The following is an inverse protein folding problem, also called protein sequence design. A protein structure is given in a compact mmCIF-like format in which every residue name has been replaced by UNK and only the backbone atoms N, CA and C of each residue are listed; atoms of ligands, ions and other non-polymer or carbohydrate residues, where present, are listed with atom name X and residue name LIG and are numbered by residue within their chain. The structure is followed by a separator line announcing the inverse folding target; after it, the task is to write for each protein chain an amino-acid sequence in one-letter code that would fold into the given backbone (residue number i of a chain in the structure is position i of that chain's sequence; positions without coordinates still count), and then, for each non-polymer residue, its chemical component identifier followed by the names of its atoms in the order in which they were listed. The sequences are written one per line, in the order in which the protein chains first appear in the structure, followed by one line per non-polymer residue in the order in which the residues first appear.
data_IF_658270931069
#
_entry.id   IF_658270931069
#
_cell.length_a   1.000
_cell.length_b   1.000
_cell.length_c   1.000
_cell.angle_alpha   90.00
_cell.angle_beta   90.00
_cell.angle_gamma   90.00
#
_symmetry.space_group_name_H-M   'P 1'
#
loop_
_entity.id
_entity.type
_entity.pdbx_description
1 polymer ?
#
# COMPACT_ATOMS: atom_id res chain seq x y z
N UNK A 1 -0.35 -9.93 -15.39
CA UNK A 1 -0.99 -8.68 -14.61
C UNK A 1 -0.74 -8.17 -13.72
N UNK A 2 -1.40 -8.94 -12.42
CA UNK A 2 -1.46 -8.51 -11.22
C UNK A 2 0.07 -8.41 -10.66
N UNK A 3 1.13 -9.45 -11.09
CA UNK A 3 2.16 -9.58 -10.78
C UNK A 3 3.33 -8.21 -11.24
N UNK A 4 3.04 -7.51 -12.51
CA UNK A 4 3.90 -6.87 -13.19
C UNK A 4 3.56 -5.74 -12.50
N UNK A 5 2.22 -5.61 -12.36
CA UNK A 5 1.15 -3.87 -11.37
C UNK A 5 1.98 -4.22 -10.21
N UNK A 6 2.21 -4.96 -9.80
CA UNK A 6 2.79 -4.99 -7.85
C UNK A 6 3.53 -4.48 -8.11
N UNK A 7 5.13 -5.51 -9.06
CA UNK A 7 6.12 -5.12 -8.99
C UNK A 7 6.76 -3.42 -9.66
N UNK A 8 5.88 -3.39 -10.45
CA UNK A 8 5.92 -1.89 -10.77
C UNK A 8 5.58 -0.37 -10.07
N UNK A 9 4.55 -0.70 -9.29
CA UNK A 9 3.99 0.42 -8.32
C UNK A 9 4.83 0.34 -7.39
N UNK A 10 5.49 -1.04 -6.97
CA UNK A 10 6.72 -0.67 -5.51
C UNK A 10 8.04 -0.02 -6.39
N UNK A 11 8.34 -1.09 -7.32
CA UNK A 11 9.39 0.27 -8.03
C UNK A 11 9.61 1.11 -8.40
N UNK A 12 8.37 2.03 -8.55
CA UNK A 12 8.37 3.16 -8.61
C UNK A 12 8.56 4.23 -7.40
N UNK A 13 7.25 3.62 -6.15
CA UNK A 13 7.75 4.06 -4.90
C UNK A 13 9.10 4.01 -4.07
N UNK A 14 9.95 2.40 -4.60
CA UNK A 14 11.05 2.71 -4.21
C UNK A 14 12.63 3.94 -4.70
N UNK A 15 12.07 4.16 -6.37
CA UNK A 15 12.59 4.81 -7.40
C UNK A 15 12.22 6.31 -6.72
N UNK A 16 11.03 6.44 -5.73
CA UNK A 16 11.13 7.53 -5.51
C UNK A 16 11.44 8.25 -3.99
N UNK A 17 11.23 6.80 -3.44
CA UNK A 17 11.85 7.11 -2.39
C UNK A 17 13.95 7.47 -2.35
N UNK A 18 14.39 6.65 -3.50
CA UNK A 18 16.19 6.84 -3.26
C UNK A 18 16.28 8.56 -3.75
N UNK A 19 15.24 9.45 -5.13
CA UNK A 19 15.70 10.16 -4.93
C UNK A 19 15.27 11.12 -3.98
N UNK A 20 14.58 11.00 -3.42
CA UNK A 20 14.40 11.72 -1.75
C UNK A 20 15.54 11.48 -0.92
N UNK A 21 15.98 10.93 -0.58
CA UNK A 21 17.16 10.22 -0.33
C UNK A 21 18.55 11.10 -0.84
N UNK A 22 18.61 10.91 -2.30
CA UNK A 22 19.71 11.56 -2.70
C UNK A 22 19.51 13.20 -2.86
N UNK A 23 18.28 13.83 -2.90
CA UNK A 23 18.09 15.56 -2.43
C UNK A 23 18.63 15.79 -1.15
N UNK A 24 17.84 14.87 0.18
CA UNK A 24 18.45 14.90 1.39
C UNK A 24 19.69 14.98 1.84
N UNK A 25 20.17 14.05 1.49
CA UNK A 25 21.78 13.95 1.49
C UNK A 25 22.86 15.09 1.14
N UNK A 26 22.04 15.82 -0.22
CA UNK A 26 22.72 16.99 -1.58
C UNK A 26 22.50 18.68 -0.28
N UNK A 27 21.24 18.60 0.84
CA UNK A 27 20.92 19.06 1.21
C UNK A 27 21.70 19.69 2.90
N UNK A 28 21.83 18.22 3.45
CA UNK A 28 22.80 18.05 4.85
C UNK A 28 24.32 18.31 4.04
N UNK A 29 24.75 18.42 3.03
CA UNK A 29 26.10 18.71 2.91
C UNK A 29 26.28 19.77 2.32
N UNK A 30 25.15 20.57 2.16
CA UNK A 30 24.77 22.09 1.84
C UNK A 30 24.83 22.87 2.99
N UNK A 31 24.11 22.31 3.91
CA UNK A 31 23.73 23.37 5.04
C UNK A 31 23.50 22.32 6.19
N UNK A 32 24.21 21.64 6.91
CA UNK A 32 23.69 20.82 7.85
C UNK A 32 23.47 21.53 9.73
N UNK A 33 23.78 22.80 9.28
CA UNK A 33 22.77 23.69 10.27
C UNK A 33 21.73 24.12 9.99
N UNK A 34 21.20 24.28 9.28
CA UNK A 34 19.65 24.47 8.69
C UNK A 34 18.86 23.65 9.14
N UNK A 35 19.34 22.21 8.40
CA UNK A 35 18.72 20.66 8.93
C UNK A 35 18.46 20.48 10.12
N UNK A 36 19.19 20.81 11.08
CA UNK A 36 19.26 20.42 12.47
C UNK A 36 18.34 22.13 12.94
N UNK A 37 18.27 23.10 12.14
CA UNK A 37 17.39 23.97 12.78
C UNK A 37 15.80 23.79 12.35
N UNK A 38 15.47 23.11 11.54
CA UNK A 38 14.82 22.68 10.43
C UNK A 38 14.02 20.97 11.26
N UNK A 39 14.78 20.16 11.55
CA UNK A 39 14.16 19.04 12.55
C UNK A 39 14.07 19.52 14.06
N UNK A 40 14.58 20.51 14.56
CA UNK A 40 14.21 20.95 16.09
C UNK A 40 12.80 21.50 15.65
N UNK A 41 12.23 22.47 14.76
CA UNK A 41 11.37 23.21 14.30
C UNK A 41 10.00 22.12 14.38
N UNK A 42 10.74 21.20 13.69
CA UNK A 42 9.52 19.64 13.02
C UNK A 42 9.26 19.30 14.99
N UNK A 43 10.09 19.16 15.84
CA UNK A 43 10.00 18.67 17.22
C UNK A 43 8.89 19.61 17.88
N UNK A 44 9.43 20.27 17.78
CA UNK A 44 8.68 21.88 18.52
C UNK A 44 7.14 21.73 18.30
N UNK A 45 6.96 21.38 16.81
CA UNK A 45 5.61 21.65 15.93
C UNK A 45 4.63 20.51 16.70
N UNK A 46 5.66 19.40 17.49
CA UNK A 46 5.01 18.14 17.84
C UNK A 46 4.65 18.37 19.44
N UNK A 47 4.95 19.39 20.16
CA UNK A 47 5.11 19.88 21.48
C UNK A 47 5.96 19.80 22.53
N UNK A 48 7.74 19.87 21.71
CA UNK A 48 8.73 19.72 22.64
C UNK A 48 8.93 21.05 22.72
N UNK A 49 9.80 21.77 23.78
CA UNK A 49 10.42 22.65 24.21
C UNK A 49 11.23 22.84 23.19
N UNK A 50 11.78 24.11 22.89
CA UNK A 50 12.63 24.61 21.99
C UNK A 50 14.00 24.07 22.51
N UNK A 51 14.54 24.01 23.69
CA UNK A 51 15.45 23.28 24.42
C UNK A 51 15.84 22.18 24.40
N UNK A 52 14.35 21.22 24.35
CA UNK A 52 14.31 19.54 24.00
C UNK A 52 14.41 19.12 22.64
N UNK A 53 13.65 20.09 22.03
CA UNK A 53 13.52 19.92 20.66
C UNK A 53 15.02 20.22 19.79
N UNK A 54 15.84 21.23 20.06
CA UNK A 54 17.16 21.17 19.93
C UNK A 54 17.79 20.49 20.13
N UNK A 55 18.08 19.28 21.54
CA UNK A 55 18.39 18.31 22.00
C UNK A 55 18.23 17.06 21.15
N UNK A 56 17.00 16.69 20.93
CA UNK A 56 16.41 15.97 20.13
C UNK A 56 17.19 15.43 18.53
N UNK A 57 17.16 17.19 17.88
CA UNK A 57 17.63 17.47 16.74
C UNK A 57 19.46 16.81 16.51
N UNK A 58 19.86 17.72 17.64
CA UNK A 58 21.14 17.14 17.43
C UNK A 58 21.55 15.35 17.46
N UNK A 59 21.01 15.22 18.59
CA UNK A 59 21.49 13.83 18.73
C UNK A 59 20.57 12.48 17.74
N UNK A 60 19.96 12.91 17.17
CA UNK A 60 18.95 12.15 16.00
C UNK A 60 20.38 12.26 15.03
N UNK A 61 20.85 14.14 14.64
CA UNK A 61 21.53 14.02 13.42
C UNK A 61 22.67 13.13 13.75
N UNK A 62 23.22 13.37 15.23
CA UNK A 62 24.52 12.55 15.36
C UNK A 62 24.62 11.27 15.50
N UNK A 63 23.84 10.56 14.97
CA UNK A 63 22.96 9.08 15.27
C UNK A 63 23.31 8.62 13.80
N UNK A 64 22.14 9.35 13.05
CA UNK A 64 21.89 8.93 11.68
C UNK A 64 21.45 10.62 10.77
N UNK A 65 21.89 11.17 10.43
CA UNK A 65 21.33 12.78 9.99
C UNK A 65 20.18 12.17 8.93
N UNK A 66 20.40 11.49 7.70
CA UNK A 66 19.68 10.96 6.84
C UNK A 66 18.78 10.50 7.16
N UNK A 67 18.44 9.45 7.85
CA UNK A 67 17.32 8.54 8.41
C UNK A 67 16.68 10.17 9.13
N UNK A 68 17.11 10.62 10.13
CA UNK A 68 16.53 11.55 10.96
C UNK A 68 15.47 12.70 10.03
N UNK A 69 16.27 12.97 9.17
CA UNK A 69 15.58 14.29 7.74
C UNK A 69 14.28 13.30 7.20
N UNK A 70 14.82 11.79 6.74
CA UNK A 70 13.53 11.44 6.11
C UNK A 70 12.75 10.95 6.31
N UNK A 71 12.48 10.68 8.11
CA UNK A 71 11.48 10.58 9.36
C UNK A 71 10.82 11.42 8.93
N UNK A 72 11.34 12.53 9.49
CA UNK A 72 10.64 13.89 10.26
C UNK A 72 10.31 14.75 8.86
N UNK A 73 10.51 14.34 7.63
CA UNK A 73 9.90 15.22 6.36
C UNK A 73 9.15 14.65 5.79
N UNK A 74 9.45 13.50 5.51
CA UNK A 74 9.12 12.15 4.49
C UNK A 74 8.43 11.43 5.63
N UNK A 75 8.67 10.93 6.36
CA UNK A 75 7.86 9.69 6.91
C UNK A 75 8.65 8.33 6.94
N UNK A 76 9.79 8.56 6.16
CA UNK A 76 10.62 7.79 5.62
C UNK A 76 11.63 6.76 7.02
N UNK A 77 10.76 6.12 7.61
CA UNK A 77 11.67 5.17 8.64
C UNK A 77 12.82 4.32 8.36
N UNK A 78 12.90 3.92 6.60
CA UNK A 78 13.62 2.89 5.74
C UNK A 78 13.51 2.89 4.53
N UNK A 79 14.47 3.01 3.81
CA UNK A 79 14.27 2.70 2.65
C UNK A 79 14.26 1.60 1.95
N UNK A 80 13.09 1.37 1.21
CA UNK A 80 12.42 0.24 0.71
C UNK A 80 13.19 -0.75 -0.13
N UNK A 81 13.76 -1.91 0.49
CA UNK A 81 15.11 -3.00 -0.08
C UNK A 81 14.50 -3.22 -1.66
N UNK A 82 15.88 -3.39 -2.02
CA UNK A 82 15.85 -4.03 -3.83
C UNK A 82 14.83 -4.77 -4.51
N UNK A 83 14.56 -6.12 -3.23
CA UNK A 83 14.39 -7.01 -3.61
C UNK A 83 12.58 -6.86 -3.12
N UNK A 84 12.46 -5.78 -2.98
CA UNK A 84 10.70 -5.68 -2.34
C UNK A 84 9.64 -5.49 -3.50
N UNK A 85 10.04 -4.97 -4.56
CA UNK A 85 9.46 -4.73 -5.87
C UNK A 85 9.08 -6.45 -6.39
N UNK A 86 9.91 -6.89 -6.74
CA UNK A 86 9.98 -8.21 -6.88
C UNK A 86 8.91 -9.75 -6.13
N UNK A 87 9.05 -9.06 -4.43
CA UNK A 87 7.96 -9.45 -3.80
C UNK A 87 6.67 -9.30 -3.86
N UNK A 88 6.58 -7.91 -3.79
CA UNK A 88 5.13 -7.54 -4.00
C UNK A 88 4.43 -8.02 -5.44
N UNK A 89 5.33 -7.94 -6.81
CA UNK A 89 4.75 -8.82 -7.83
C UNK A 89 4.78 -10.35 -7.57
N UNK A 90 5.68 -10.91 -6.81
CA UNK A 90 5.31 -12.20 -6.72
C UNK A 90 3.75 -12.44 -5.99
N UNK A 91 3.37 -11.81 -4.71
CA UNK A 91 2.45 -12.06 -3.91
C UNK A 91 1.56 -11.46 -4.72
N UNK A 92 1.20 -10.25 -5.14
CA UNK A 92 0.20 -9.57 -6.12
C UNK A 92 -0.21 -11.15 -6.85
N UNK A 93 1.38 -11.48 -8.06
CA UNK A 93 0.74 -13.13 -9.06
C UNK A 93 -0.06 -13.85 -8.44
N UNK A 94 0.28 -14.09 -7.00
CA UNK A 94 0.01 -15.67 -6.43
C UNK A 94 -1.23 -15.08 -5.85
N UNK A 95 -1.43 -14.48 -5.11
CA UNK A 95 -2.95 -13.76 -4.45
C UNK A 95 -4.18 -13.84 -5.62
N UNK A 96 -3.46 -13.32 -6.99
CA UNK A 96 -4.90 -13.23 -7.69
C UNK A 96 -4.84 -14.79 -8.99
N UNK A 97 -3.54 -15.27 -8.56
CA UNK A 97 -4.13 -16.81 -9.53
C UNK A 97 -4.73 -17.64 -8.20
N UNK A 98 -4.72 -17.54 -7.04
CA UNK A 98 -5.77 -18.24 -5.50
C UNK A 98 -6.97 -17.64 -6.07
N UNK A 99 -7.13 -16.10 -6.41
CA UNK A 99 -8.68 -15.44 -6.45
C UNK A 99 -9.57 -15.90 -7.45
N UNK A 100 -8.21 -15.91 -8.96
CA UNK A 100 -8.86 -16.61 -10.13
C UNK A 100 -9.19 -18.03 -10.40
N UNK A 101 -8.86 -18.52 -9.57
CA UNK A 101 -8.89 -20.40 -9.51
C UNK A 101 -10.32 -20.72 -8.82
N UNK A 102 -10.79 -20.06 -8.03
CA UNK A 102 -12.11 -20.27 -7.37
C UNK A 102 -13.85 -20.30 -8.32
N UNK A 103 -13.30 -19.32 -9.08
CA UNK A 103 -14.57 -19.41 -10.52
C UNK A 103 -14.57 -20.28 -11.46
N UNK A 104 -12.88 -20.00 -12.08
CA UNK A 104 -12.84 -21.44 -12.86
C UNK A 104 -13.05 -23.19 -12.10
N UNK A 105 -12.62 -23.08 -11.02
CA UNK A 105 -13.30 -24.84 -10.56
C UNK A 105 -14.71 -24.25 -10.31
N UNK A 106 -15.41 -23.58 -10.01
CA UNK A 106 -16.92 -23.61 -9.93
C UNK A 106 -17.39 -23.68 -11.58
N UNK A 107 -16.68 -23.25 -12.35
CA UNK A 107 -17.18 -22.94 -14.00
C UNK A 107 -16.75 -25.12 -14.25
N UNK A 108 -15.80 -25.61 -14.00
CA UNK A 108 -15.53 -26.74 -14.49
C UNK A 108 -16.14 -28.10 -13.71
N UNK A 109 -17.15 -27.43 -12.07
CA UNK A 109 -17.90 -28.88 -11.71
C UNK A 109 -18.84 -28.43 -11.34
N UNK A 110 -19.83 -27.19 -11.56
CA UNK A 110 -20.75 -26.90 -11.27
C UNK A 110 -21.86 -27.33 -12.01
N UNK A 111 -22.66 -27.70 -11.96
CA UNK A 111 -24.02 -27.69 -13.27
C UNK A 111 -24.28 -26.38 -13.68
N UNK A 112 -24.71 -26.31 -15.05
CA UNK A 112 -24.82 -25.49 -15.60
C UNK A 112 -25.80 -24.46 -14.81
N UNK A 113 -27.04 -25.29 -14.30
CA UNK A 113 -28.24 -24.54 -13.85
C UNK A 113 -28.15 -23.42 -12.63
N UNK A 114 -26.73 -23.58 -11.84
CA UNK A 114 -26.45 -23.16 -10.73
C UNK A 114 -24.84 -22.72 -11.01
N UNK A 115 -24.34 -22.99 -11.78
CA UNK A 115 -23.10 -21.90 -12.33
C UNK A 115 -23.33 -20.58 -12.00
N UNK A 116 -23.56 -19.90 -12.31
CA UNK A 116 -23.59 -18.19 -12.41
C UNK A 116 -23.87 -18.10 -10.73
N UNK A 117 -25.15 -18.51 -10.31
CA UNK A 117 -25.60 -18.19 -8.99
C UNK A 117 -24.13 -18.87 -7.63
N UNK A 118 -23.26 -19.79 -8.25
CA UNK A 118 -21.99 -20.43 -7.16
C UNK A 118 -21.20 -19.19 -7.74
N UNK A 119 -20.63 -18.80 -8.56
CA UNK A 119 -19.59 -17.60 -8.93
C UNK A 119 -20.11 -16.28 -8.11
N UNK A 120 -21.27 -16.30 -8.38
CA UNK A 120 -21.72 -14.31 -7.40
C UNK A 120 -21.43 -15.20 -5.58
N UNK A 121 -22.30 -16.17 -5.47
CA UNK A 121 -21.90 -16.24 -3.81
C UNK A 121 -20.27 -16.47 -3.71
N UNK A 122 -19.52 -17.14 -4.61
CA UNK A 122 -18.20 -17.76 -3.90
C UNK A 122 -17.42 -15.80 -4.23
N UNK A 123 -17.43 -15.09 -4.88
CA UNK A 123 -16.76 -13.59 -5.37
C UNK A 123 -17.60 -12.66 -4.09
N UNK A 124 -18.85 -12.96 -3.66
CA UNK A 124 -19.24 -12.05 -2.42
C UNK A 124 -18.58 -12.54 -1.48
N UNK A 125 -18.13 -14.17 -1.11
CA UNK A 125 -18.03 -14.82 0.36
C UNK A 125 -16.36 -14.05 0.16
N UNK A 126 -16.04 -14.15 -0.75
CA UNK A 126 -14.14 -13.69 -0.84
C UNK A 126 -14.29 -12.42 -0.56
N UNK A 127 -15.02 -11.06 -0.85
CA UNK A 127 -14.78 -9.96 -1.03
C UNK A 127 -14.99 -10.11 0.46
N UNK A 128 -16.23 -10.63 1.11
CA UNK A 128 -16.19 -10.51 2.61
C UNK A 128 -15.01 -11.20 3.89
N UNK A 129 -14.89 -11.98 3.15
CA UNK A 129 -13.38 -12.13 3.74
C UNK A 129 -12.16 -11.19 3.59
N UNK A 130 -12.52 -11.01 2.62
CA UNK A 130 -10.62 -10.35 2.15
C UNK A 130 -10.90 -8.92 2.84
N UNK A 131 -12.17 -8.08 2.80
CA UNK A 131 -12.76 -6.61 3.56
C UNK A 131 -12.53 -7.12 5.36
N UNK A 132 -12.69 -8.02 5.72
CA UNK A 132 -12.69 -8.52 6.71
C UNK A 132 -10.72 -8.24 7.82
N UNK A 133 -10.20 -9.07 6.63
CA UNK A 133 -8.75 -9.26 6.76
C UNK A 133 -8.35 -7.83 6.63
N UNK A 134 -8.79 -7.03 5.55
CA UNK A 134 -8.43 -5.71 5.02
C UNK A 134 -8.39 -4.52 6.41
N UNK A 135 -9.54 -4.98 6.75
CA UNK A 135 -9.83 -3.81 7.84
C UNK A 135 -9.08 -4.41 9.23
N UNK A 136 -9.07 -5.00 9.84
CA UNK A 136 -8.11 -5.56 10.79
C UNK A 136 -6.80 -5.28 10.72
N UNK A 137 -5.95 -5.59 9.20
CA UNK A 137 -4.41 -4.91 9.03
C UNK A 137 -4.45 -3.87 8.90
N UNK A 138 -5.75 -3.23 8.72
CA UNK A 138 -5.53 -1.66 8.32
C UNK A 138 -6.13 -0.57 9.52
N UNK A 139 -6.42 -1.08 10.68
CA UNK A 139 -7.57 -0.95 11.93
C UNK A 139 -8.72 0.41 11.54
N UNK A 140 -9.01 -0.54 10.55
CA UNK A 140 -10.20 0.37 9.85
C UNK A 140 -11.50 0.05 9.98
N UNK A 141 -12.24 0.99 9.93
CA UNK A 141 -13.96 0.93 10.15
C UNK A 141 -14.39 -0.50 9.21
N UNK A 142 -14.58 -1.68 9.78
CA UNK A 142 -15.04 -3.24 9.26
C UNK A 142 -15.95 -2.78 8.21
N UNK A 143 -17.10 -2.10 8.87
CA UNK A 143 -18.54 -1.68 7.96
C UNK A 143 -18.29 -0.72 6.69
N UNK A 144 -17.10 -0.03 6.81
CA UNK A 144 -16.85 1.03 6.14
C UNK A 144 -16.17 0.24 4.63
N UNK A 145 -14.99 -0.32 5.15
CA UNK A 145 -14.44 -1.34 4.05
C UNK A 145 -14.98 -2.13 3.12
N UNK A 146 -16.27 -3.24 4.21
CA UNK A 146 -17.10 -3.97 3.62
C UNK A 146 -17.96 -3.50 2.38
N UNK A 147 -18.58 -2.10 2.92
CA UNK A 147 -19.98 -1.45 1.65
C UNK A 147 -18.92 -0.99 0.68
N UNK A 148 -18.06 -0.64 0.67
CA UNK A 148 -16.94 -0.07 -0.29
C UNK A 148 -16.78 -1.07 -1.09
N UNK A 149 -15.78 -1.99 -1.06
CA UNK A 149 -15.55 -3.42 -1.56
C UNK A 149 -16.62 -4.34 -2.06
N UNK A 150 -18.01 -4.25 -1.72
CA UNK A 150 -19.14 -5.06 -2.16
C UNK A 150 -19.32 -4.33 -3.32
N UNK A 151 -20.03 -2.92 -2.85
CA UNK A 151 -20.29 -1.98 -3.68
C UNK A 151 -19.43 -1.55 -5.24
N UNK A 152 -18.38 -1.61 -5.09
CA UNK A 152 -17.25 -1.92 -6.33
C UNK A 152 -17.09 -2.89 -7.22
N UNK A 153 -16.93 -3.88 -6.22
CA UNK A 153 -16.81 -5.99 -6.31
C UNK A 153 -17.93 -5.60 -7.85
N UNK A 154 -19.46 -5.78 -6.83
CA UNK A 154 -20.60 -6.30 -7.71
C UNK A 154 -21.02 -5.43 -8.34
N UNK A 155 -20.43 -4.09 -8.60
CA UNK A 155 -20.80 -2.98 -10.03
C UNK A 155 -19.81 -3.80 -10.76
N UNK A 156 -18.58 -3.80 -10.81
CA UNK A 156 -17.68 -4.27 -11.87
C UNK A 156 -18.18 -5.39 -12.19
N UNK A 157 -18.49 -6.60 -11.57
CA UNK A 157 -18.74 -8.01 -11.55
C UNK A 157 -20.67 -7.51 -12.78
N UNK A 158 -21.25 -6.63 -12.30
CA UNK A 158 -22.77 -6.35 -13.22
C UNK A 158 -22.21 -5.75 -14.57
N UNK A 159 -21.12 -4.38 -14.41
CA UNK A 159 -20.98 -4.20 -15.53
C UNK A 159 -20.52 -5.48 -16.23
N UNK A 160 -19.78 -6.38 -16.35
CA UNK A 160 -18.98 -7.03 -16.75
C UNK A 160 -20.00 -8.10 -17.68
N UNK A 161 -21.31 -8.73 -16.96
CA UNK A 161 -22.64 -9.32 -17.31
C UNK A 161 -22.99 -8.68 -18.33
N UNK A 162 -23.60 -7.00 -18.24
CA UNK A 162 -23.99 -6.42 -19.36
C UNK A 162 -23.44 -6.55 -20.68
N UNK A 163 -22.08 -5.87 -20.61
CA UNK A 163 -21.42 -6.28 -21.48
C UNK A 163 -21.53 -7.74 -22.28
N UNK A 164 -21.42 -8.56 -21.43
CA UNK A 164 -21.59 -9.90 -21.77
C UNK A 164 -22.76 -10.09 -22.83
N UNK A 165 -23.42 -9.78 -22.24
CA UNK A 165 -24.85 -10.29 -23.16
C UNK A 165 -25.50 -9.00 -23.83
N UNK A 166 -24.45 -7.33 -24.22
CA UNK A 166 -24.78 -6.93 -25.25
C UNK A 166 -23.47 -7.39 -26.33
N UNK A 167 -22.43 -7.86 -26.43
CA UNK A 167 -21.79 -8.38 -27.39
C UNK A 167 -22.01 -9.70 -27.85
N UNK A 168 -22.43 -10.64 -26.86
CA UNK A 168 -23.25 -12.42 -27.37
C UNK A 168 -24.35 -12.53 -27.32
#
# INVERSE_FOLDING_TARGET
MAAAAGMAAAAAEREAQLVIAEQERAELDRDLSGEIDELAAHWEAKGLTPETARRVAEELTAHDALAAQLDAEHGIDEIMAEAAPIWSGVAAGIAFALGAAVPLLITWLAPVAIETTAIVLAVVLSLVLTSLVAARAGHLMLRRVLVRTLVVGLGTMGVSYVAGLAFF
#
